data_IF_490057798636
#
_entry.id   IF_490057798636
#
_cell.length_a   1.000
_cell.length_b   1.000
_cell.length_c   1.000
_cell.angle_alpha   90.00
_cell.angle_beta   90.00
_cell.angle_gamma   90.00
#
_symmetry.space_group_name_H-M   'P 1'
#
loop_
_entity.id
_entity.type
_entity.pdbx_description
1 polymer ?
#
# COMPACT_ATOMS: atom_id res chain seq x y z
N UNK A 1 -23.71 23.10 -10.14
CA UNK A 1 -22.45 22.78 -10.21
C UNK A 1 -22.71 21.44 -9.98
N UNK A 2 -22.57 20.27 -11.35
CA UNK A 2 -22.39 18.90 -11.11
C UNK A 2 -21.04 19.00 -10.20
N UNK A 3 -21.47 18.00 -9.23
CA UNK A 3 -20.02 16.77 -8.42
C UNK A 3 -19.55 16.22 -9.08
N UNK A 4 -18.59 15.95 -9.46
CA UNK A 4 -17.96 14.64 -10.28
C UNK A 4 -17.75 13.88 -9.20
N UNK A 5 -19.27 12.33 -9.43
CA UNK A 5 -19.08 11.58 -9.43
C UNK A 5 -17.58 10.67 -9.84
N UNK A 6 -16.98 10.23 -8.53
CA UNK A 6 -15.55 9.36 -8.81
C UNK A 6 -15.70 8.15 -9.39
N UNK A 7 -15.88 8.02 -10.72
CA UNK A 7 -15.76 7.04 -10.71
C UNK A 7 -14.97 5.71 -10.57
N UNK A 8 -15.15 4.60 -9.45
CA UNK A 8 -14.38 4.05 -8.38
C UNK A 8 -14.48 2.52 -9.85
N UNK A 9 -13.65 2.75 -10.78
CA UNK A 9 -13.36 1.68 -12.04
C UNK A 9 -12.16 0.54 -11.28
N UNK A 10 -12.33 -0.15 -10.61
CA UNK A 10 -12.56 -1.70 -11.50
C UNK A 10 -12.96 -2.95 -10.56
N UNK A 11 -13.90 -3.34 -10.99
CA UNK A 11 -14.70 -4.63 -10.27
C UNK A 11 -13.58 -5.70 -10.81
N UNK A 12 -12.64 -5.78 -10.24
CA UNK A 12 -11.76 -7.08 -10.33
C UNK A 12 -12.39 -8.78 -10.23
N UNK A 13 -12.56 -9.49 -11.15
CA UNK A 13 -12.66 -10.78 -10.85
C UNK A 13 -12.67 -10.98 -9.33
N UNK A 14 -13.49 -12.11 -9.30
CA UNK A 14 -13.98 -13.35 -8.49
C UNK A 14 -12.50 -13.72 -7.36
N UNK A 15 -11.62 -12.64 -6.50
CA UNK A 15 -11.37 -13.10 -5.64
C UNK A 15 -12.01 -13.82 -4.85
N UNK A 16 -12.23 -15.00 -4.49
CA UNK A 16 -13.04 -15.77 -3.28
C UNK A 16 -11.90 -16.06 -1.88
N UNK A 17 -11.16 -14.57 -1.66
CA UNK A 17 -10.03 -14.25 -0.77
C UNK A 17 -11.22 -13.88 0.65
N UNK A 18 -11.05 -14.04 1.72
CA UNK A 18 -11.55 -13.59 3.10
C UNK A 18 -12.09 -12.04 2.74
N UNK A 19 -10.80 -11.73 2.56
CA UNK A 19 -11.17 -10.05 2.58
C UNK A 19 -11.46 -9.45 0.95
N UNK A 20 -11.04 -9.51 -0.34
CA UNK A 20 -11.26 -9.19 -1.05
C UNK A 20 -12.37 -8.05 -1.26
N UNK A 21 -13.49 -7.92 -0.54
CA UNK A 21 -14.53 -7.35 -0.35
C UNK A 21 -14.16 -5.99 0.31
N UNK A 22 -12.91 -6.13 0.95
CA UNK A 22 -12.71 -5.04 1.94
C UNK A 22 -11.62 -3.96 0.87
N UNK A 23 -10.62 -4.79 0.61
CA UNK A 23 -9.86 -4.23 -0.37
C UNK A 23 -10.00 -3.26 -1.48
N UNK A 24 -10.17 -2.14 -1.82
CA UNK A 24 -10.17 -1.04 -2.68
C UNK A 24 -8.42 -0.67 -3.00
N UNK A 25 -8.90 -0.07 -4.67
CA UNK A 25 -7.27 0.21 -5.30
C UNK A 25 -7.71 1.40 -6.43
N UNK A 26 -7.55 2.68 -6.27
CA UNK A 26 -6.66 3.06 -6.89
C UNK A 26 -6.09 3.98 -7.77
N UNK A 27 -5.90 4.08 -9.06
CA UNK A 27 -4.36 4.15 -9.46
C UNK A 27 -4.27 6.11 -9.63
N UNK A 28 -3.39 6.53 -9.57
CA UNK A 28 -3.02 7.87 -9.39
C UNK A 28 -2.82 8.19 -11.05
N UNK A 29 -2.48 9.54 -11.20
CA UNK A 29 -2.28 9.81 -12.87
C UNK A 29 -0.32 9.41 -13.22
N UNK A 30 0.23 9.14 -11.97
CA UNK A 30 1.56 8.65 -12.19
C UNK A 30 1.57 7.06 -12.21
N UNK A 31 0.56 6.59 -11.92
CA UNK A 31 0.76 4.70 -12.18
C UNK A 31 0.90 4.37 -10.98
N UNK A 32 0.74 4.75 -9.92
CA UNK A 32 1.42 3.81 -8.57
C UNK A 32 -0.06 3.70 -8.28
N UNK A 33 -0.81 2.98 -7.28
CA UNK A 33 -1.96 2.74 -6.26
C UNK A 33 -2.36 2.94 -5.36
N UNK A 34 -3.42 3.62 -5.35
CA UNK A 34 -3.58 3.88 -3.45
C UNK A 34 -4.63 2.88 -2.98
N UNK A 35 -4.01 1.92 -1.79
CA UNK A 35 -4.60 0.55 -1.13
C UNK A 35 -5.62 1.06 -0.56
N UNK A 36 -7.12 1.24 -0.67
CA UNK A 36 -7.89 1.03 0.45
C UNK A 36 -8.06 0.03 1.13
N UNK A 37 -8.38 0.15 2.48
CA UNK A 37 -9.09 -1.16 3.29
C UNK A 37 -9.57 -0.58 3.89
N UNK A 38 -11.29 -1.36 3.95
CA UNK A 38 -12.23 -0.55 4.79
C UNK A 38 -12.51 0.84 4.25
N UNK A 39 -12.39 1.25 3.39
CA UNK A 39 -12.07 2.65 2.78
C UNK A 39 -11.53 3.76 3.24
N UNK A 40 -10.82 3.33 3.87
CA UNK A 40 -9.22 4.18 4.59
C UNK A 40 -8.23 3.56 3.40
N UNK A 41 -7.29 4.79 3.36
CA UNK A 41 -6.41 4.57 2.32
C UNK A 41 -5.00 4.09 3.75
N UNK A 42 -4.38 3.23 3.20
CA UNK A 42 -3.69 2.04 4.55
C UNK A 42 -2.42 2.12 3.55
N UNK A 43 -2.42 1.76 2.56
CA UNK A 43 -1.04 1.71 1.42
C UNK A 43 -0.97 2.54 0.68
N UNK A 44 -0.22 2.77 0.10
CA UNK A 44 0.41 3.48 -1.28
C UNK A 44 1.20 2.26 -1.84
N UNK A 45 1.24 1.89 -2.77
CA UNK A 45 1.87 1.19 -4.00
C UNK A 45 2.36 1.89 -5.30
N UNK A 46 3.64 1.51 -5.21
CA UNK A 46 4.70 2.66 -6.29
C UNK A 46 5.62 1.79 -6.87
N UNK A 47 5.86 2.15 -8.22
CA UNK A 47 6.55 1.61 -8.94
C UNK A 47 7.51 1.86 -9.17
N UNK A 48 8.63 1.22 -8.95
CA UNK A 48 10.47 1.99 -9.25
C UNK A 48 10.91 1.79 -10.31
N UNK A 49 11.10 2.75 -11.39
CA UNK A 49 11.06 2.55 -12.46
C UNK A 49 13.03 2.25 -13.14
N UNK A 50 13.56 1.50 -11.85
CA UNK A 50 15.14 1.63 -12.49
C UNK A 50 14.96 -0.29 -12.40
N UNK A 51 15.93 -0.35 -13.24
CA UNK A 51 15.61 -2.62 -14.19
C UNK A 51 16.55 -2.65 -12.66
N UNK A 52 15.55 -3.95 -12.50
CA UNK A 52 14.60 -4.53 -12.69
C UNK A 52 13.04 -3.99 -12.00
N UNK A 53 12.16 -3.45 -12.88
CA UNK A 53 11.04 -3.00 -12.32
C UNK A 53 10.67 -4.09 -10.92
N UNK A 54 10.41 -3.13 -10.05
CA UNK A 54 9.84 -3.63 -8.66
C UNK A 54 8.38 -2.57 -8.73
N UNK A 55 7.53 -3.25 -7.60
CA UNK A 55 6.82 -2.73 -6.70
C UNK A 55 7.13 -2.78 -5.65
N UNK A 56 6.81 -1.50 -4.98
CA UNK A 56 6.84 -1.37 -3.64
C UNK A 56 5.47 -0.55 -2.52
N UNK A 57 5.05 -1.81 -1.49
CA UNK A 57 3.92 -1.01 -0.72
C UNK A 57 4.47 -0.38 0.16
N UNK A 58 4.17 0.62 0.56
CA UNK A 58 4.71 1.59 1.59
C UNK A 58 3.34 1.40 2.48
N UNK A 59 3.20 1.59 3.78
CA UNK A 59 2.19 1.88 4.41
C UNK A 59 2.03 3.26 5.03
N UNK A 60 0.37 3.83 4.77
CA UNK A 60 0.16 5.09 5.06
C UNK A 60 -0.70 5.36 6.41
N UNK A 61 0.10 6.37 7.35
CA UNK A 61 -0.75 6.17 8.24
C UNK A 61 -0.93 7.80 8.68
N UNK A 62 -1.60 8.52 8.98
CA UNK A 62 -2.47 9.96 8.74
C UNK A 62 -2.16 10.70 7.88
N UNK A 63 -2.55 9.23 6.90
CA UNK A 63 -2.00 10.82 5.31
C UNK A 63 -0.77 10.60 5.22
N UNK A 64 0.09 10.05 5.64
CA UNK A 64 1.91 10.14 5.83
C UNK A 64 2.08 8.44 4.85
N UNK A 65 3.12 8.55 4.04
CA UNK A 65 3.74 7.20 3.26
C UNK A 65 4.95 6.97 4.38
N UNK A 66 5.04 5.87 4.44
CA UNK A 66 6.30 5.94 5.71
C UNK A 66 7.03 5.08 4.36
N UNK A 67 8.30 5.75 4.66
CA UNK A 67 9.94 5.44 3.82
C UNK A 67 10.22 3.85 3.95
N UNK A 68 9.63 3.02 4.80
CA UNK A 68 9.81 1.64 4.79
C UNK A 68 8.48 0.95 3.93
N UNK A 69 9.11 -0.10 3.01
CA UNK A 69 8.37 -0.82 2.20
C UNK A 69 8.05 -2.12 3.15
N UNK A 70 6.73 -2.27 3.36
CA UNK A 70 6.39 -4.01 3.75
C UNK A 70 6.46 -4.75 3.02
N UNK A 71 6.60 -4.95 1.77
CA UNK A 71 6.47 -5.98 0.53
C UNK A 71 7.36 -5.10 -0.73
N UNK A 72 7.34 -5.84 -1.31
CA UNK A 72 8.19 -6.15 -2.73
C UNK A 72 8.43 -7.19 -3.36
N UNK A 73 7.83 -6.59 -4.29
CA UNK A 73 7.36 -7.61 -5.52
C UNK A 73 7.56 -7.37 -7.28
N UNK A 74 7.79 -8.22 -7.89
CA UNK A 74 7.97 -7.80 -9.74
C UNK A 74 6.46 -7.41 -10.03
N UNK A 75 5.67 -7.87 -9.56
CA UNK A 75 4.13 -7.58 -10.15
C UNK A 75 3.31 -7.14 -9.26
N UNK A 76 2.65 -6.34 -9.68
CA UNK A 76 1.60 -5.81 -8.18
C UNK A 76 0.63 -6.42 -7.89
N UNK A 77 0.08 -6.93 -8.89
CA UNK A 77 -1.34 -8.40 -8.52
C UNK A 77 -0.77 -8.97 -6.97
N UNK A 78 0.16 -9.47 -7.56
CA UNK A 78 0.92 -10.20 -6.50
C UNK A 78 1.04 -9.97 -4.70
N UNK A 79 1.11 -8.33 -5.17
CA UNK A 79 1.09 -7.33 -3.61
C UNK A 79 -0.57 -7.37 -2.91
N UNK A 80 -1.39 -7.57 -4.07
CA UNK A 80 -2.92 -7.08 -4.07
C UNK A 80 -3.46 -8.18 -3.44
N UNK A 81 -3.27 -9.43 -4.26
CA UNK A 81 -3.20 -10.61 -4.03
C UNK A 81 -3.25 -11.35 -2.44
N UNK A 82 -1.81 -10.93 -2.34
CA UNK A 82 -1.62 -10.75 -0.59
C UNK A 82 -2.16 -10.19 0.85
N UNK A 83 -2.59 -8.76 0.33
CA UNK A 83 -3.35 -8.05 1.13
C UNK A 83 -5.07 -8.93 0.76
N UNK A 84 -5.37 -9.12 -0.02
CA UNK A 84 -6.60 -9.74 0.07
C UNK A 84 -6.74 -11.21 0.76
N UNK A 85 -5.72 -11.14 0.66
CA UNK A 85 -5.56 -12.69 1.43
C UNK A 85 -5.48 -12.39 3.19
N UNK A 86 -5.38 -10.73 3.53
CA UNK A 86 -5.12 -10.41 5.17
C UNK A 86 -3.73 -10.61 5.06
N UNK A 87 -2.99 -10.64 4.65
CA UNK A 87 -1.49 -10.42 4.63
C UNK A 87 -0.99 -8.75 4.59
N UNK A 88 0.06 -8.40 5.68
CA UNK A 88 0.16 -7.09 5.81
C UNK A 88 -0.64 -6.17 6.41
N UNK A 89 -1.89 -6.99 7.02
CA UNK A 89 -3.17 -6.08 7.47
C UNK A 89 -2.74 -6.29 8.90
N UNK A 90 -1.85 -4.94 9.29
CA UNK A 90 -1.20 -4.63 10.04
C UNK A 90 -2.28 -4.34 11.42
N UNK A 91 -2.11 -4.43 12.55
CA UNK A 91 -3.11 -3.94 13.67
C UNK A 91 -2.19 -2.65 13.71
N UNK A 92 -3.65 -1.60 14.05
CA UNK A 92 -2.87 -0.38 14.13
C UNK A 92 -2.68 0.24 15.10
N UNK A 93 -1.88 -0.46 16.05
CA UNK A 93 -0.90 -0.65 16.76
C UNK A 93 0.86 -0.99 16.44
N UNK A 94 0.58 -1.94 15.03
CA UNK A 94 1.74 -2.41 14.64
C UNK A 94 2.28 -1.15 14.00
N UNK A 95 1.39 -0.83 13.25
CA UNK A 95 1.86 0.46 12.33
C UNK A 95 2.67 2.06 13.05
N UNK A 96 2.28 2.18 13.69
CA UNK A 96 3.04 2.90 15.32
C UNK A 96 4.00 2.48 15.52
N UNK A 97 4.16 0.78 15.65
CA UNK A 97 5.77 -0.27 16.03
C UNK A 97 6.49 0.34 14.81
N UNK A 98 6.45 -0.10 14.02
CA UNK A 98 7.16 0.35 12.63
C UNK A 98 7.52 1.61 12.61
N UNK A 99 6.79 2.68 12.71
CA UNK A 99 7.77 4.31 12.97
C UNK A 99 8.62 4.16 14.30
N UNK A 100 8.16 3.20 15.15
CA UNK A 100 9.36 3.26 16.56
C UNK A 100 10.78 2.23 15.73
N UNK A 101 10.32 1.54 15.21
CA UNK A 101 11.74 0.86 14.44
C UNK A 101 12.89 1.24 13.29
N UNK A 102 11.56 2.26 12.87
CA UNK A 102 12.58 3.01 11.76
C UNK A 102 12.86 4.39 12.25
N UNK A 103 12.63 4.58 12.94
CA UNK A 103 13.43 5.66 13.61
C UNK A 103 14.49 5.01 14.80
N UNK A 104 14.77 4.14 15.13
CA UNK A 104 15.70 3.56 15.15
C UNK A 104 16.91 2.98 14.66
N UNK A 105 15.95 2.92 13.28
CA UNK A 105 17.37 2.16 12.06
C UNK A 105 17.49 3.71 11.56
N UNK A 106 17.34 4.70 11.24
CA UNK A 106 17.81 5.73 10.66
C UNK A 106 19.18 6.35 11.87
N UNK A 107 18.71 6.15 13.13
CA UNK A 107 19.94 6.53 14.23
C UNK A 107 21.03 5.78 14.51
N UNK A 108 21.27 4.92 13.57
CA UNK A 108 22.37 3.99 13.02
C UNK A 108 22.92 4.30 12.20
N UNK A 109 22.20 5.18 10.99
CA UNK A 109 22.93 5.48 9.57
C UNK A 109 23.68 7.00 9.67
N UNK A 110 24.18 7.29 10.81
CA UNK A 110 25.37 8.21 11.17
C UNK A 110 26.31 8.10 10.32
N UNK A 111 26.22 7.79 9.27
CA UNK A 111 28.12 7.88 8.95
C UNK A 111 28.94 8.94 9.17
N UNK A 112 29.99 8.32 9.62
CA UNK A 112 31.20 9.19 10.25
C UNK A 112 31.73 9.76 8.76
#
# INVERSE_FOLDING_TARGET
>A
MPVSTRHSTIRGRTSSSKHASRVCYEHDAAGNYDILIDGNLRFRLERESQFPDFWYLYPVVNGMRSDISVATEIQHWDIISQLERGKYWLPRDEVERTERVAVHAEKRVRWA
#
